data_IF_606599622658
#
_entry.id   IF_606599622658
#
_cell.length_a   1.000
_cell.length_b   1.000
_cell.length_c   1.000
_cell.angle_alpha   90.00
_cell.angle_beta   90.00
_cell.angle_gamma   90.00
#
_symmetry.space_group_name_H-M   'P 1'
#
loop_
_entity.id
_entity.type
_entity.pdbx_description
1 polymer ?
#
# COMPACT_ATOMS: atom_id res chain seq x y z
N UNK A 1 2.29 23.11 10.06
CA UNK A 1 0.81 23.87 9.83
C UNK A 1 -0.02 23.17 10.04
N UNK A 2 -0.67 22.21 9.68
CA UNK A 2 -1.99 21.47 10.35
C UNK A 2 -1.64 21.38 12.09
N UNK A 3 -0.48 20.72 12.50
CA UNK A 3 -0.67 20.63 14.24
C UNK A 3 -0.82 22.23 14.42
N UNK A 4 -0.21 23.17 13.80
CA UNK A 4 -0.57 24.58 14.52
C UNK A 4 -1.72 25.07 14.15
N UNK A 5 -2.47 25.05 13.31
CA UNK A 5 -3.59 25.64 12.70
C UNK A 5 -4.63 24.53 13.97
N UNK A 6 -4.30 23.21 14.34
CA UNK A 6 -5.41 22.43 15.19
C UNK A 6 -5.46 23.06 16.46
N UNK A 7 -4.39 23.18 17.02
CA UNK A 7 -3.87 23.42 18.28
C UNK A 7 -4.51 24.88 18.37
N UNK A 8 -4.58 25.43 17.46
CA UNK A 8 -4.75 27.32 17.94
C UNK A 8 -7.04 26.97 17.62
N UNK A 9 -7.57 26.32 17.03
CA UNK A 9 -8.85 26.23 16.30
C UNK A 9 -9.25 25.48 17.78
N UNK A 10 -8.49 24.54 18.59
CA UNK A 10 -8.63 23.59 19.65
C UNK A 10 -8.93 24.62 21.09
N UNK A 11 -7.55 25.68 21.35
CA UNK A 11 -7.99 26.92 22.08
C UNK A 11 -9.05 27.42 22.02
N UNK A 12 -9.96 26.91 21.23
CA UNK A 12 -11.31 27.98 20.87
C UNK A 12 -12.25 27.02 21.43
N UNK A 13 -12.00 25.66 19.98
CA UNK A 13 -13.45 25.09 20.21
C UNK A 13 -13.49 23.69 21.07
N UNK A 14 -12.15 23.89 22.04
CA UNK A 14 -11.80 22.14 22.87
C UNK A 14 -11.49 21.13 22.12
N UNK A 15 -11.95 19.92 23.07
CA UNK A 15 -11.96 18.40 22.30
C UNK A 15 -12.91 18.66 21.28
N UNK A 16 -13.41 19.13 20.16
CA UNK A 16 -14.33 18.68 19.19
C UNK A 16 -13.22 18.40 18.28
N UNK A 17 -14.31 17.29 17.07
CA UNK A 17 -13.00 16.87 15.86
C UNK A 17 -13.06 17.89 15.05
N UNK A 18 -11.67 18.01 14.69
CA UNK A 18 -11.50 19.60 13.81
C UNK A 18 -10.96 18.37 11.90
N UNK A 19 -11.83 18.40 11.43
CA UNK A 19 -11.74 18.20 10.12
C UNK A 19 -10.99 19.38 9.08
N UNK A 20 -9.44 18.62 8.35
CA UNK A 20 -9.14 19.91 7.41
C UNK A 20 -9.26 19.51 6.61
N UNK A 21 -9.40 20.11 4.84
CA UNK A 21 -9.49 19.69 3.71
C UNK A 21 -8.45 20.93 3.10
N UNK A 22 -8.55 20.37 1.58
CA UNK A 22 -7.19 21.30 0.65
C UNK A 22 -8.61 22.33 0.15
N UNK A 23 -8.56 23.42 0.42
CA UNK A 23 -9.54 24.56 -0.69
C UNK A 23 -9.81 24.23 -1.73
N UNK A 24 -10.99 24.19 -2.77
CA UNK A 24 -11.06 23.98 -4.04
C UNK A 24 -10.23 24.95 -5.16
N UNK A 25 -10.10 26.20 -4.49
CA UNK A 25 -9.05 27.27 -5.27
C UNK A 25 -7.75 27.85 -4.23
N UNK A 26 -6.86 27.91 -4.85
CA UNK A 26 -6.14 28.51 -3.96
C UNK A 26 -6.33 30.05 -3.83
N UNK A 27 -6.79 30.70 -4.19
CA UNK A 27 -7.48 31.88 -3.56
C UNK A 27 -8.20 32.31 -2.41
N UNK A 28 -9.23 30.67 -2.20
CA UNK A 28 -9.48 30.46 -0.87
C UNK A 28 -8.97 30.27 0.08
N UNK A 29 -7.44 29.91 0.32
CA UNK A 29 -6.78 29.57 1.20
C UNK A 29 -6.73 28.19 0.76
N UNK A 30 -4.82 27.54 1.23
CA UNK A 30 -4.11 26.27 1.16
C UNK A 30 -5.26 25.21 1.68
N UNK A 31 -6.12 25.46 3.23
CA UNK A 31 -6.72 24.06 3.37
C UNK A 31 -7.33 25.03 3.86
N UNK A 32 -9.02 24.56 4.41
CA UNK A 32 -10.27 25.03 5.13
C UNK A 32 -10.41 23.96 6.16
N UNK A 33 -11.23 24.29 7.62
CA UNK A 33 -11.79 23.51 8.47
C UNK A 33 -13.46 23.95 8.56
N UNK A 34 -14.13 22.77 8.73
CA UNK A 34 -15.36 22.66 8.76
C UNK A 34 -15.89 22.68 9.85
N UNK A 35 -15.13 23.22 11.12
CA UNK A 35 -15.65 23.29 12.53
C UNK A 35 -16.42 23.82 12.99
N UNK A 36 -17.04 25.24 12.17
CA UNK A 36 -17.84 26.24 12.62
C UNK A 36 -19.16 25.65 12.18
N UNK A 37 -19.59 24.39 11.52
CA UNK A 37 -20.71 23.59 10.89
C UNK A 37 -21.37 22.99 12.10
N UNK A 38 -20.07 22.26 12.71
CA UNK A 38 -20.03 21.42 13.90
C UNK A 38 -20.63 22.13 15.35
N UNK A 39 -19.94 23.23 15.42
CA UNK A 39 -20.42 24.59 16.61
C UNK A 39 -21.26 24.75 16.43
N UNK A 40 -21.98 25.25 15.00
CA UNK A 40 -23.35 26.09 15.19
C UNK A 40 -24.81 24.82 15.19
N UNK A 41 -24.29 23.46 14.69
CA UNK A 41 -25.26 22.91 15.14
C UNK A 41 -25.57 22.55 16.52
N UNK A 42 -24.45 22.55 17.45
CA UNK A 42 -24.26 22.52 19.35
C UNK A 42 -25.47 23.59 19.40
N UNK A 43 -25.08 24.97 18.60
CA UNK A 43 -25.12 26.57 19.30
C UNK A 43 -26.66 26.50 18.89
N UNK A 44 -27.11 25.87 17.83
CA UNK A 44 -28.58 26.14 16.71
C UNK A 44 -28.33 27.71 16.26
N UNK A 45 -26.56 27.67 16.31
CA UNK A 45 -26.41 29.48 15.24
C UNK A 45 -26.15 29.35 14.14
N UNK A 46 -26.15 30.64 13.47
CA UNK A 46 -25.75 30.39 11.92
C UNK A 46 -24.44 29.88 11.88
N UNK A 47 -23.92 28.64 11.39
CA UNK A 47 -22.60 28.65 10.45
C UNK A 47 -22.09 29.84 10.30
N UNK A 48 -21.77 30.58 9.73
CA UNK A 48 -21.23 31.84 9.16
C UNK A 48 -20.87 33.05 9.74
N UNK A 49 -21.83 33.37 11.31
CA UNK A 49 -21.52 34.07 12.20
C UNK A 49 -20.63 33.25 12.85
N UNK A 50 -20.99 31.79 13.09
CA UNK A 50 -19.93 31.43 14.26
C UNK A 50 -18.47 31.15 13.44
N UNK A 51 -18.37 30.89 12.57
CA UNK A 51 -16.95 31.30 11.74
C UNK A 51 -16.07 32.58 12.54
N UNK A 52 -17.30 33.43 11.87
CA UNK A 52 -16.84 35.23 11.94
C UNK A 52 -16.63 35.32 13.12
N UNK A 53 -17.12 34.60 14.42
CA UNK A 53 -16.84 34.57 15.69
C UNK A 53 -15.19 33.92 16.66
N UNK A 54 -15.46 32.93 16.14
CA UNK A 54 -13.74 31.73 15.89
C UNK A 54 -12.57 32.82 15.24
N UNK A 55 -13.13 33.69 14.11
CA UNK A 55 -11.76 34.43 13.30
C UNK A 55 -11.45 35.24 13.98
N UNK A 56 -12.64 35.85 14.86
CA UNK A 56 -12.40 37.28 15.28
C UNK A 56 -11.40 37.20 16.88
N UNK A 57 -11.43 35.62 17.05
CA UNK A 57 -10.89 35.29 18.23
C UNK A 57 -9.49 34.85 18.19
N UNK A 58 -9.34 34.90 16.66
CA UNK A 58 -8.14 34.27 16.06
C UNK A 58 -6.88 35.41 15.83
N UNK A 59 -7.70 36.49 15.49
CA UNK A 59 -6.77 38.36 15.64
C UNK A 59 -5.38 38.29 16.10
N UNK A 60 -5.64 37.78 17.52
CA UNK A 60 -4.77 37.93 18.49
C UNK A 60 -3.33 37.01 18.58
N UNK A 61 -4.04 36.05 18.02
CA UNK A 61 -2.45 34.42 18.22
C UNK A 61 -1.89 34.64 17.19
N UNK A 62 -0.46 34.72 17.94
CA UNK A 62 0.37 34.53 16.94
C UNK A 62 0.60 33.35 15.93
N UNK A 63 0.95 33.24 14.80
CA UNK A 63 1.21 32.05 14.05
C UNK A 63 2.78 32.06 13.38
N UNK A 64 3.30 31.64 13.34
CA UNK A 64 4.72 31.11 12.91
C UNK A 64 4.13 30.72 11.27
N UNK A 65 3.19 29.34 10.68
CA UNK A 65 3.37 28.96 9.78
C UNK A 65 2.11 29.41 9.05
N UNK A 66 1.14 30.42 9.29
CA UNK A 66 -0.30 30.76 9.20
C UNK A 66 0.07 32.48 9.31
N UNK A 67 -0.11 32.55 7.70
CA UNK A 67 0.39 34.13 7.09
C UNK A 67 -1.29 35.05 7.54
N UNK A 68 -2.45 34.20 6.66
CA UNK A 68 -3.56 34.64 7.13
C UNK A 68 -4.85 33.51 7.61
N UNK A 69 -5.64 33.86 8.17
CA UNK A 69 -7.25 32.92 8.27
C UNK A 69 -8.14 33.97 8.13
N UNK A 70 -8.93 33.49 7.35
CA UNK A 70 -10.44 34.15 6.78
C UNK A 70 -11.51 33.40 6.50
N UNK A 71 -12.61 33.44 6.43
CA UNK A 71 -13.96 32.87 6.60
C UNK A 71 -14.45 32.87 5.12
N UNK A 72 -14.83 31.57 4.74
CA UNK A 72 -15.49 32.35 3.28
C UNK A 72 -17.24 31.03 3.37
N UNK A 73 -18.09 32.21 3.80
CA UNK A 73 -19.20 31.43 4.44
C UNK A 73 -18.83 30.83 6.05
N UNK A 74 -19.46 29.74 5.95
CA UNK A 74 -19.05 28.80 7.53
C UNK A 74 -17.56 28.14 7.65
N UNK A 75 -16.75 28.31 6.47
CA UNK A 75 -15.46 27.93 6.42
C UNK A 75 -14.33 28.94 6.69
N UNK A 76 -13.78 28.35 7.95
CA UNK A 76 -11.80 28.95 8.21
C UNK A 76 -11.12 28.63 7.16
N UNK A 77 -10.88 28.93 6.56
CA UNK A 77 -9.35 29.40 5.16
C UNK A 77 -8.38 29.74 6.29
N UNK A 78 -7.15 28.83 5.69
CA UNK A 78 -5.88 29.02 6.44
C UNK A 78 -5.00 29.32 5.00
N UNK A 79 -4.32 30.46 5.09
CA UNK A 79 -3.39 30.60 3.95
C UNK A 79 -1.81 30.20 4.71
N UNK A 80 -0.83 29.62 4.13
CA UNK A 80 0.11 29.54 5.15
C UNK A 80 1.38 30.78 4.55
N UNK A 81 2.03 30.82 5.53
CA UNK A 81 3.26 31.60 4.70
C UNK A 81 4.31 31.14 4.57
N UNK A 82 4.22 31.22 3.25
CA UNK A 82 5.31 30.20 2.04
C UNK A 82 6.71 30.34 2.52
N UNK A 83 6.97 31.91 2.53
CA UNK A 83 8.71 32.39 2.96
C UNK A 83 9.50 32.02 4.31
N UNK A 84 8.38 31.92 5.41
CA UNK A 84 8.85 31.02 6.88
C UNK A 84 8.97 29.98 6.12
N UNK A 85 7.48 28.93 5.60
CA UNK A 85 7.34 27.72 5.78
C UNK A 85 8.24 26.99 4.82
N UNK A 86 8.90 27.80 4.12
CA UNK A 86 9.53 27.09 3.08
C UNK A 86 10.98 27.38 2.96
N UNK A 87 11.17 28.02 3.80
CA UNK A 87 12.47 28.39 4.16
C UNK A 87 13.07 27.31 5.53
N UNK A 88 12.21 26.84 6.86
CA UNK A 88 12.25 26.04 7.49
C UNK A 88 12.60 24.47 7.22
N UNK A 89 11.18 24.29 5.87
CA UNK A 89 11.36 23.32 5.26
C UNK A 89 12.71 22.91 4.20
N UNK A 90 12.87 23.67 3.91
CA UNK A 90 13.74 23.64 2.95
C UNK A 90 15.37 23.30 3.98
N UNK A 91 15.56 23.93 4.87
CA UNK A 91 16.51 23.89 6.01
C UNK A 91 16.49 22.70 6.64
N UNK A 92 15.47 22.05 6.84
CA UNK A 92 15.54 20.91 7.55
C UNK A 92 15.27 19.44 6.54
N UNK A 93 15.20 19.57 5.28
CA UNK A 93 15.56 18.83 4.00
C UNK A 93 16.96 19.26 4.17
N UNK A 94 17.64 19.65 4.17
CA UNK A 94 19.41 19.83 3.64
C UNK A 94 19.90 19.13 5.04
N UNK A 95 19.20 19.71 5.87
CA UNK A 95 20.11 19.50 7.33
C UNK A 95 20.34 18.14 8.41
N UNK A 96 18.52 17.59 7.85
CA UNK A 96 18.17 16.29 8.62
C UNK A 96 18.19 15.09 7.81
N UNK A 97 18.72 14.13 8.38
CA UNK A 97 18.12 12.67 8.34
C UNK A 97 16.98 12.34 8.84
N UNK A 98 15.83 12.66 7.76
CA UNK A 98 14.20 12.41 8.41
C UNK A 98 14.21 10.68 9.12
N UNK A 99 14.70 10.90 10.34
CA UNK A 99 14.62 10.51 11.55
C UNK A 99 13.14 9.62 11.84
N UNK A 100 13.14 8.84 10.55
CA UNK A 100 11.22 7.79 11.32
C UNK A 100 11.65 6.85 12.33
N UNK A 101 11.03 7.27 13.11
CA UNK A 101 11.23 6.26 14.75
C UNK A 101 11.22 4.68 14.05
N UNK A 102 11.83 3.52 14.70
CA UNK A 102 11.88 2.34 14.51
C UNK A 102 9.84 2.00 14.93
N UNK A 103 9.46 1.10 13.93
CA UNK A 103 7.82 0.25 14.95
C UNK A 103 7.70 -1.00 15.05
N UNK A 104 7.41 -1.08 16.09
CA UNK A 104 7.23 -2.31 17.33
C UNK A 104 7.11 -3.30 16.42
N UNK A 105 5.67 -3.13 15.38
CA UNK A 105 5.03 -4.35 14.74
C UNK A 105 5.89 -5.09 13.73
N UNK A 106 6.06 -6.33 13.51
CA UNK A 106 6.43 -6.48 12.19
C UNK A 106 5.16 -6.93 10.90
N UNK A 107 5.68 -6.85 10.02
CA UNK A 107 4.58 -7.30 8.61
C UNK A 107 5.40 -8.09 7.86
N UNK A 108 4.67 -8.36 7.65
CA UNK A 108 4.81 -10.14 6.49
C UNK A 108 4.36 -9.31 5.48
N UNK A 109 5.06 -9.64 3.93
CA UNK A 109 4.79 -9.02 2.58
C UNK A 109 4.63 -10.54 2.61
N UNK A 110 3.25 -10.92 1.80
CA UNK A 110 3.75 -12.27 0.49
C UNK A 110 3.37 -12.23 -0.57
N UNK A 111 4.22 -12.22 -2.01
CA UNK A 111 3.67 -11.96 -3.13
C UNK A 111 4.50 -12.85 -3.83
N UNK A 112 4.81 -12.30 -5.53
CA UNK A 112 5.13 -13.27 -6.28
C UNK A 112 4.06 -14.80 -6.51
N UNK A 113 4.18 -15.84 -5.08
CA UNK A 113 3.50 -17.15 -4.84
C UNK A 113 3.14 -17.68 -5.99
N UNK A 114 4.15 -17.92 -6.90
CA UNK A 114 3.64 -18.37 -8.32
C UNK A 114 3.81 -20.07 -8.16
N UNK A 115 2.90 -20.95 -8.25
CA UNK A 115 2.95 -21.94 -8.56
C UNK A 115 4.45 -22.42 -9.81
N UNK A 116 5.17 -23.13 -9.42
CA UNK A 116 6.76 -23.31 -9.92
C UNK A 116 6.60 -25.04 -11.22
N UNK A 117 5.02 -24.26 -12.09
CA UNK A 117 4.88 -25.13 -13.47
C UNK A 117 4.84 -24.25 -14.39
N UNK A 118 5.33 -22.90 -14.56
CA UNK A 118 5.70 -22.12 -15.54
C UNK A 118 6.38 -20.84 -15.25
N UNK A 119 6.37 -20.25 -16.64
CA UNK A 119 7.24 -18.78 -16.61
C UNK A 119 6.05 -17.58 -15.83
N UNK A 120 6.91 -17.26 -15.56
CA UNK A 120 6.41 -15.73 -15.00
C UNK A 120 5.87 -15.16 -16.83
N UNK A 121 4.82 -14.26 -15.83
CA UNK A 121 3.66 -13.37 -17.14
C UNK A 121 3.20 -11.74 -16.60
N UNK A 122 3.02 -11.18 -17.13
CA UNK A 122 2.63 -9.49 -17.26
C UNK A 122 2.08 -9.99 -15.63
N UNK A 123 0.65 -10.78 -15.54
CA UNK A 123 -0.17 -10.74 -14.68
C UNK A 123 0.71 -11.03 -13.17
N UNK A 124 1.85 -11.77 -13.36
CA UNK A 124 2.91 -12.07 -12.00
C UNK A 124 3.47 -11.13 -11.59
N UNK A 125 4.13 -10.50 -12.40
CA UNK A 125 4.67 -9.32 -12.67
C UNK A 125 4.60 -8.17 -11.71
N UNK A 126 2.77 -7.32 -12.26
CA UNK A 126 2.31 -6.60 -11.33
C UNK A 126 2.22 -6.85 -10.10
N UNK A 127 1.81 -8.41 -9.66
CA UNK A 127 1.93 -8.99 -8.31
C UNK A 127 3.34 -8.08 -7.35
N UNK A 128 4.54 -9.00 -7.88
CA UNK A 128 5.72 -9.01 -7.66
C UNK A 128 5.97 -7.29 -7.80
N UNK A 129 5.83 -6.54 -8.79
CA UNK A 129 5.98 -5.13 -7.79
C UNK A 129 5.05 -4.63 -7.09
N UNK A 130 3.71 -4.99 -7.10
CA UNK A 130 2.75 -3.70 -5.71
C UNK A 130 3.55 -4.85 -4.88
N UNK A 131 4.09 -6.25 -4.36
CA UNK A 131 4.54 -6.16 -2.96
C UNK A 131 5.68 -5.49 -3.06
N UNK A 132 6.74 -5.94 -3.79
CA UNK A 132 8.54 -5.58 -3.68
C UNK A 132 7.66 -3.93 -2.96
N UNK A 133 6.66 -2.57 -3.69
CA UNK A 133 6.39 -1.43 -3.76
C UNK A 133 6.50 -1.35 -2.19
N UNK A 134 5.36 -2.01 -1.89
CA UNK A 134 4.51 -1.76 -0.37
C UNK A 134 5.59 -2.35 0.84
N UNK A 135 6.48 -3.45 0.31
CA UNK A 135 7.57 -3.70 1.30
C UNK A 135 8.64 -2.68 1.48
N UNK A 136 8.79 -1.94 0.17
CA UNK A 136 10.21 -1.12 0.27
C UNK A 136 9.24 0.38 1.17
N UNK A 137 8.09 0.73 1.52
CA UNK A 137 7.33 1.41 1.69
C UNK A 137 7.71 1.13 3.87
N UNK A 138 7.35 -0.14 3.59
CA UNK A 138 7.18 -0.58 5.49
C UNK A 138 8.67 -0.36 5.86
N UNK A 139 9.18 -1.15 4.85
CA UNK A 139 11.09 -0.36 5.17
C UNK A 139 11.52 0.83 5.36
N UNK A 140 11.04 1.63 4.51
CA UNK A 140 11.55 2.94 4.55
C UNK A 140 10.52 3.94 6.26
N UNK A 141 9.67 3.17 6.21
CA UNK A 141 8.75 3.65 7.73
C UNK A 141 9.51 2.77 8.78
N UNK A 142 10.20 1.77 8.94
CA UNK A 142 11.41 1.06 9.83
C UNK A 142 10.59 -0.03 10.42
N UNK A 143 9.50 -0.39 10.21
CA UNK A 143 8.85 -1.74 10.26
C UNK A 143 9.72 -2.93 10.02
N UNK A 144 9.65 -3.89 10.95
CA UNK A 144 10.34 -5.00 10.82
C UNK A 144 9.38 -6.11 9.30
N UNK A 145 10.25 -5.61 8.77
CA UNK A 145 9.44 -6.14 7.17
C UNK A 145 10.00 -7.66 6.89
N UNK A 146 9.54 -8.78 6.85
CA UNK A 146 9.57 -10.11 6.24
C UNK A 146 9.04 -9.65 4.93
N UNK A 147 9.84 -10.45 3.72
CA UNK A 147 9.01 -10.67 2.48
C UNK A 147 8.59 -11.68 2.63
N UNK A 148 8.17 -12.28 1.90
CA UNK A 148 7.88 -13.89 1.56
C UNK A 148 7.01 -14.59 0.45
N UNK A 149 7.57 -15.46 -0.25
CA UNK A 149 7.33 -16.17 -1.51
C UNK A 149 7.15 -17.40 -1.58
N UNK A 150 5.65 -17.69 -1.57
CA UNK A 150 5.31 -19.35 -0.92
C UNK A 150 5.48 -19.74 -1.88
N UNK A 151 6.05 -21.32 -2.00
CA UNK A 151 6.20 -21.70 -3.38
C UNK A 151 5.49 -23.00 -3.10
N UNK A 152 4.58 -23.58 -3.75
CA UNK A 152 3.23 -24.73 -3.74
C UNK A 152 4.26 -26.05 -4.23
N UNK A 153 4.92 -26.35 -3.85
CA UNK A 153 5.72 -27.50 -4.22
C UNK A 153 4.76 -28.85 -4.27
N UNK A 154 4.00 -28.77 -4.05
CA UNK A 154 2.82 -30.22 -3.69
C UNK A 154 1.44 -29.88 -4.80
N UNK A 155 1.42 -29.20 -5.41
CA UNK A 155 0.12 -28.42 -6.21
C UNK A 155 -0.14 -29.44 -6.98
N UNK A 156 -1.72 -29.46 -7.42
CA UNK A 156 -1.46 -30.39 -8.50
C UNK A 156 -1.21 -29.93 -9.92
N UNK A 157 -0.96 -28.49 -10.20
CA UNK A 157 -0.60 -28.00 -11.11
C UNK A 157 0.73 -28.85 -11.37
N UNK A 158 1.97 -28.74 -9.85
CA UNK A 158 2.95 -29.41 -10.43
C UNK A 158 3.05 -30.60 -10.53
N UNK A 159 2.44 -31.71 -9.94
CA UNK A 159 2.03 -33.15 -10.31
C UNK A 159 1.52 -33.46 -11.84
N UNK A 160 0.85 -32.62 -12.28
CA UNK A 160 0.41 -32.64 -13.98
C UNK A 160 1.52 -31.72 -15.18
N UNK A 161 2.74 -31.33 -14.43
CA UNK A 161 3.92 -30.88 -15.17
C UNK A 161 5.32 -32.18 -15.15
N UNK A 162 5.13 -32.50 -13.68
CA UNK A 162 5.71 -33.68 -13.42
C UNK A 162 5.31 -35.07 -13.84
N UNK A 163 4.14 -35.32 -13.95
CA UNK A 163 3.97 -36.34 -15.01
C UNK A 163 4.14 -36.12 -16.76
N UNK A 164 3.74 -34.75 -17.17
CA UNK A 164 4.01 -34.39 -18.73
C UNK A 164 5.58 -34.84 -18.62
N UNK A 165 6.56 -34.47 -17.78
CA UNK A 165 7.94 -34.42 -17.65
C UNK A 165 8.42 -35.80 -18.11
N UNK A 166 7.82 -36.85 -16.99
CA UNK A 166 8.11 -38.23 -16.97
C UNK A 166 7.58 -38.94 -18.45
N UNK A 167 6.59 -38.97 -18.72
CA UNK A 167 5.49 -39.63 -19.73
C UNK A 167 5.91 -39.30 -21.50
N UNK A 168 6.09 -37.60 -21.47
CA UNK A 168 6.60 -36.91 -22.70
C UNK A 168 7.79 -36.98 -23.34
N UNK A 169 8.20 -36.35 -24.66
CA UNK A 169 9.07 -35.79 -24.75
C UNK A 169 9.16 -34.58 -25.38
N UNK A 170 10.61 -33.84 -24.62
CA UNK A 170 10.74 -32.23 -25.05
C UNK A 170 11.82 -31.76 -25.58
N UNK A 171 12.66 -30.74 -25.50
CA UNK A 171 13.76 -30.40 -25.77
C UNK A 171 14.24 -29.76 -24.70
N UNK A 172 14.55 -30.49 -23.85
CA UNK A 172 15.47 -29.79 -22.45
C UNK A 172 16.49 -28.95 -22.78
N UNK A 173 16.68 -28.32 -24.24
CA UNK A 173 17.43 -27.27 -24.50
C UNK A 173 17.11 -26.04 -23.74
N UNK A 174 15.80 -25.78 -23.36
CA UNK A 174 14.83 -24.53 -23.47
C UNK A 174 15.02 -24.52 -21.61
N UNK A 175 14.55 -23.09 -21.44
CA UNK A 175 14.70 -22.54 -20.07
C UNK A 175 14.28 -23.33 -19.07
N UNK A 176 14.19 -23.74 -17.86
CA UNK A 176 13.07 -24.70 -17.73
C UNK A 176 11.96 -24.46 -17.00
N UNK A 177 11.66 -23.60 -16.56
CA UNK A 177 9.95 -22.93 -16.58
C UNK A 177 9.28 -23.19 -17.80
N UNK A 178 9.84 -22.38 -18.71
CA UNK A 178 9.74 -22.20 -19.93
C UNK A 178 9.13 -23.70 -20.85
N UNK A 179 9.62 -24.62 -20.33
CA UNK A 179 9.61 -26.05 -20.60
C UNK A 179 8.39 -26.75 -19.83
N UNK A 180 8.75 -26.20 -18.85
CA UNK A 180 7.56 -26.62 -17.94
C UNK A 180 6.34 -26.01 -18.24
N UNK A 181 5.77 -24.64 -19.18
CA UNK A 181 4.96 -24.39 -19.81
C UNK A 181 4.44 -24.58 -20.60
N UNK A 182 5.20 -25.48 -21.51
CA UNK A 182 5.02 -26.09 -22.79
C UNK A 182 4.55 -27.60 -22.37
N UNK A 183 5.18 -28.20 -21.12
CA UNK A 183 4.50 -29.44 -20.97
C UNK A 183 2.97 -29.51 -20.05
N UNK A 184 2.72 -28.24 -19.50
CA UNK A 184 1.67 -27.88 -19.12
C UNK A 184 0.14 -27.89 -20.02
N UNK A 185 0.88 -27.07 -21.16
CA UNK A 185 -0.06 -26.69 -22.30
C UNK A 185 -0.47 -28.25 -23.25
N UNK A 186 0.53 -29.21 -23.00
CA UNK A 186 0.48 -30.81 -23.71
C UNK A 186 -0.23 -31.48 -23.23
N UNK A 187 -0.07 -31.66 -21.75
CA UNK A 187 -1.25 -32.31 -20.96
C UNK A 187 -2.19 -32.54 -20.97
N UNK A 188 -2.18 -31.06 -20.83
CA UNK A 188 -4.31 -30.47 -20.54
C UNK A 188 -4.40 -30.63 -22.09
N UNK A 189 -4.10 -30.73 -23.32
CA UNK A 189 -4.69 -30.76 -24.27
C UNK A 189 -4.99 -32.98 -24.35
N UNK A 190 -4.32 -33.83 -23.95
CA UNK A 190 -4.26 -35.28 -24.19
C UNK A 190 -4.94 -35.64 -22.44
N UNK A 191 -5.26 -34.74 -21.78
CA UNK A 191 -6.01 -35.45 -20.56
C UNK A 191 -6.71 -36.11 -20.58
N UNK A 192 -6.94 -37.01 -19.97
CA UNK A 192 -8.26 -38.07 -20.11
C UNK A 192 -8.77 -38.25 -18.06
N UNK A 193 -9.50 -39.35 -18.45
CA UNK A 193 -9.89 -39.92 -17.04
C UNK A 193 -8.21 -40.97 -16.74
N UNK A 194 -8.06 -41.29 -17.75
CA UNK A 194 -6.82 -42.09 -17.55
C UNK A 194 -5.84 -41.62 -16.66
N UNK A 195 -5.28 -40.26 -17.48
CA UNK A 195 -4.36 -39.73 -17.31
C UNK A 195 -4.78 -38.54 -15.99
N UNK A 196 -5.72 -38.44 -15.82
CA UNK A 196 -6.18 -37.60 -14.14
C UNK A 196 -5.93 -38.66 -13.54
N UNK A 197 -5.94 -39.94 -13.49
CA UNK A 197 -5.71 -40.60 -12.13
C UNK A 197 -4.47 -41.03 -12.08
N UNK A 198 -3.63 -41.13 -12.63
CA UNK A 198 -2.40 -41.12 -13.13
C UNK A 198 -1.71 -39.92 -12.20
N UNK A 199 -2.12 -38.67 -12.41
CA UNK A 199 -1.74 -37.24 -11.82
C UNK A 199 -1.85 -37.53 -10.40
N UNK A 200 -3.64 -38.00 -10.17
CA UNK A 200 -3.76 -37.52 -8.81
C UNK A 200 -3.06 -38.82 -7.78
N UNK A 201 -2.72 -39.79 -8.57
CA UNK A 201 -1.69 -40.80 -7.90
C UNK A 201 -0.30 -40.27 -7.44
N UNK A 202 0.33 -39.41 -8.70
CA UNK A 202 1.67 -38.74 -8.50
C UNK A 202 1.21 -37.95 -7.27
N UNK A 203 0.32 -37.08 -7.24
CA UNK A 203 0.49 -35.73 -6.52
C UNK A 203 0.04 -36.36 -4.71
N UNK A 204 -0.60 -37.82 -5.06
CA UNK A 204 -0.10 -38.19 -3.54
C UNK A 204 1.26 -38.43 -3.05
N UNK A 205 1.91 -39.28 -3.70
CA UNK A 205 3.09 -39.94 -4.10
C UNK A 205 4.38 -38.29 -3.71
N UNK A 206 3.60 -37.31 -3.99
CA UNK A 206 4.28 -36.06 -3.78
C UNK A 206 3.91 -35.59 -2.36
N UNK A 207 3.04 -35.67 -2.14
CA UNK A 207 2.39 -35.53 -0.86
C UNK A 207 3.21 -36.21 0.46
N UNK A 208 3.49 -37.15 0.18
CA UNK A 208 3.92 -38.71 1.28
C UNK A 208 5.40 -38.62 1.04
N UNK A 209 6.05 -38.17 -0.03
CA UNK A 209 7.33 -38.21 -0.26
C UNK A 209 8.32 -37.21 -0.49
N UNK A 210 7.82 -35.84 -0.92
CA UNK A 210 8.22 -35.02 -1.53
C UNK A 210 9.56 -34.69 -2.55
N UNK A 211 9.06 -36.24 -3.70
CA UNK A 211 9.66 -36.46 -4.97
C UNK A 211 9.55 -34.83 -5.75
N UNK A 212 8.60 -34.08 -5.51
CA UNK A 212 8.81 -33.00 -6.45
C UNK A 212 9.47 -32.37 -6.38
N UNK A 213 10.29 -31.78 -4.85
CA UNK A 213 10.72 -30.58 -4.50
C UNK A 213 12.10 -30.94 -5.20
N UNK A 214 12.86 -31.20 -5.38
CA UNK A 214 13.52 -31.61 -6.50
C UNK A 214 13.72 -30.80 -8.22
N UNK A 215 12.36 -31.38 -8.51
CA UNK A 215 11.86 -30.42 -9.83
C UNK A 215 11.25 -29.31 -9.66
N UNK A 216 10.94 -29.14 -8.63
CA UNK A 216 10.65 -27.74 -8.16
C UNK A 216 11.11 -26.69 -7.61
N UNK A 217 12.86 -27.14 -7.56
CA UNK A 217 13.99 -26.10 -7.36
C UNK A 217 14.84 -25.97 -8.57
N UNK A 218 14.53 -26.68 -9.27
CA UNK A 218 14.98 -26.54 -10.98
C UNK A 218 14.36 -25.36 -11.73
N UNK A 219 13.38 -24.64 -11.37
CA UNK A 219 12.23 -23.86 -11.79
C UNK A 219 12.32 -22.53 -10.98
N UNK A 220 12.92 -22.27 -9.84
CA UNK A 220 13.27 -21.35 -9.32
C UNK A 220 14.43 -20.27 -9.10
#
# INVERSE_FOLDING_TARGET
MYKEAEEILRSIVGDMEIVFSDTPDSNLGDFSSTVAFVIAKKMKKNPKEVAEDIISSLKTKKMKYIKEIRNVGPYINFFIDYDIFGYDLLKNILNEKWEIEEKKEKVIVEHTSTNPNKPLHMGHLRNAILGDTLARIFKFLKYNTEIQNYIDDLGIQVAETLWGYKNLRFDESKKFDHLLGEIYVEVEKIKDYRIEKEIRALNKEMEESGISREFVERCL
#
